data_IF_049458228120
#
_entry.id   IF_049458228120
#
_cell.length_a   1.000
_cell.length_b   1.000
_cell.length_c   1.000
_cell.angle_alpha   90.00
_cell.angle_beta   90.00
_cell.angle_gamma   90.00
#
_symmetry.space_group_name_H-M   'P 1'
#
loop_
_entity.id
_entity.type
_entity.pdbx_description
1 polymer ?
#
# COMPACT_ATOMS: atom_id res chain seq x y z
N UNK A 1 15.31 16.38 8.22
CA UNK A 1 15.54 15.44 9.46
C UNK A 1 14.46 14.53 9.53
N UNK A 2 13.48 15.32 10.15
CA UNK A 2 12.23 14.57 11.03
C UNK A 2 11.92 13.71 10.06
N UNK A 3 11.30 13.96 8.37
CA UNK A 3 11.04 13.03 7.57
C UNK A 3 12.07 11.56 7.80
N UNK A 4 12.72 11.37 8.11
CA UNK A 4 13.77 10.18 8.31
C UNK A 4 13.80 9.59 9.52
N UNK A 5 13.52 10.63 10.62
CA UNK A 5 13.02 9.81 11.94
C UNK A 5 12.01 9.09 12.05
N UNK A 6 11.13 9.88 10.92
CA UNK A 6 9.09 9.23 11.28
C UNK A 6 9.33 7.87 10.30
N UNK A 7 10.20 7.96 9.47
CA UNK A 7 10.49 6.89 8.29
C UNK A 7 10.62 5.56 9.22
N UNK A 8 12.13 5.72 9.80
CA UNK A 8 12.14 4.94 11.02
C UNK A 8 11.71 4.14 11.64
N UNK A 9 11.13 5.15 12.81
CA UNK A 9 9.86 4.87 13.79
C UNK A 9 8.89 4.03 13.20
N UNK A 10 8.27 4.29 11.99
CA UNK A 10 7.42 3.91 11.02
C UNK A 10 8.07 2.28 10.34
N UNK A 11 9.50 2.27 10.24
CA UNK A 11 9.66 0.47 9.85
C UNK A 11 9.59 -0.26 10.98
N UNK A 12 10.35 0.39 12.17
CA UNK A 12 10.75 -0.28 13.63
C UNK A 12 9.44 -0.60 13.78
N UNK A 13 8.26 -0.03 13.71
CA UNK A 13 6.44 -0.64 14.44
C UNK A 13 6.21 -1.56 13.46
N UNK A 14 6.24 -1.48 11.68
CA UNK A 14 6.22 -2.61 11.08
C UNK A 14 7.25 -3.64 11.71
N UNK A 15 8.38 -4.17 11.45
CA UNK A 15 9.25 -4.73 11.95
C UNK A 15 8.42 -5.19 12.83
N UNK A 16 8.33 -4.90 13.98
CA UNK A 16 7.65 -5.53 15.65
C UNK A 16 6.35 -6.11 15.20
N UNK A 17 5.74 -5.23 14.29
CA UNK A 17 4.07 -5.92 14.08
C UNK A 17 4.42 -7.02 13.58
N UNK A 18 5.06 -7.36 12.70
CA UNK A 18 5.76 -8.68 11.38
C UNK A 18 5.46 -9.67 12.71
N UNK A 19 6.69 -9.10 13.76
CA UNK A 19 7.48 -10.23 14.46
C UNK A 19 6.97 -10.85 15.30
N UNK A 20 5.44 -9.67 15.84
CA UNK A 20 4.55 -10.60 16.89
C UNK A 20 3.61 -11.50 16.31
N UNK A 21 3.22 -11.51 14.77
CA UNK A 21 2.78 -12.00 14.01
C UNK A 21 3.00 -13.22 12.92
N UNK A 22 4.35 -13.32 12.83
CA UNK A 22 5.06 -14.23 12.39
C UNK A 22 4.43 -15.56 12.13
N UNK A 23 3.90 -16.40 13.22
CA UNK A 23 3.15 -18.02 13.15
C UNK A 23 1.80 -17.59 12.16
N UNK A 24 1.42 -16.60 12.27
CA UNK A 24 0.04 -16.70 11.19
C UNK A 24 1.32 -16.69 10.13
N UNK A 25 2.13 -16.20 9.35
CA UNK A 25 2.63 -15.97 7.87
C UNK A 25 3.37 -17.59 7.75
N UNK A 26 3.92 -18.14 9.21
CA UNK A 26 4.39 -19.44 9.08
C UNK A 26 3.45 -20.46 8.74
N UNK A 27 2.09 -19.88 8.99
CA UNK A 27 0.62 -21.18 8.67
C UNK A 27 0.45 -21.08 7.45
N UNK A 28 0.69 -20.53 6.62
CA UNK A 28 0.76 -19.96 5.04
C UNK A 28 0.95 -21.13 4.35
N UNK A 29 0.06 -22.24 3.81
CA UNK A 29 0.45 -22.80 2.30
C UNK A 29 1.24 -22.34 1.42
N UNK A 30 1.80 -22.72 0.38
CA UNK A 30 2.57 -22.35 -0.81
C UNK A 30 1.77 -21.15 -1.78
N UNK A 31 0.88 -21.80 -1.88
CA UNK A 31 -0.43 -21.14 -2.26
C UNK A 31 -1.48 -19.90 -2.10
N UNK A 32 -1.59 -19.65 -0.37
CA UNK A 32 -1.35 -18.94 0.11
C UNK A 32 -0.55 -17.33 0.12
N UNK A 33 1.06 -18.10 0.08
CA UNK A 33 1.89 -17.44 -0.04
C UNK A 33 2.01 -16.52 -1.05
N UNK A 34 1.34 -17.39 -1.82
CA UNK A 34 1.76 -16.77 -3.64
C UNK A 34 0.53 -15.74 -3.96
N UNK A 35 -0.31 -16.46 -3.53
CA UNK A 35 -1.60 -15.28 -3.65
C UNK A 35 -1.72 -13.77 -3.08
N UNK A 36 -1.22 -14.02 -1.62
CA UNK A 36 -0.63 -13.19 -0.68
C UNK A 36 0.18 -11.62 -1.78
N UNK A 37 1.33 -12.51 -1.80
CA UNK A 37 2.17 -12.15 -2.36
C UNK A 37 1.74 -11.29 -4.04
N UNK A 38 1.77 -11.91 -4.99
CA UNK A 38 0.49 -11.75 -5.94
C UNK A 38 -0.24 -10.50 -6.01
N UNK A 39 -1.31 -10.67 -5.08
CA UNK A 39 -2.01 -9.35 -4.76
C UNK A 39 -1.32 -8.53 -4.84
N UNK A 40 -0.49 -8.22 -3.49
CA UNK A 40 0.53 -7.25 -2.99
C UNK A 40 1.10 -6.61 -4.38
N UNK A 41 1.83 -7.55 -5.26
CA UNK A 41 2.46 -6.68 -6.03
C UNK A 41 1.56 -6.23 -7.36
N UNK A 42 0.34 -6.96 -7.16
CA UNK A 42 -0.86 -6.04 -8.16
C UNK A 42 -1.72 -4.82 -7.79
N UNK A 43 -2.05 -4.90 -6.48
CA UNK A 43 -2.28 -3.84 -5.59
C UNK A 43 -1.20 -2.72 -5.98
N UNK A 44 -0.10 -2.92 -5.09
CA UNK A 44 1.27 -1.78 -5.75
C UNK A 44 1.11 -1.49 -7.36
N UNK A 45 1.05 -2.04 -8.43
CA UNK A 45 1.23 -1.68 -9.59
C UNK A 45 -0.17 -1.04 -9.93
N UNK A 46 -0.81 -1.10 -9.75
CA UNK A 46 -2.51 -0.55 -9.77
C UNK A 46 -2.32 0.90 -9.20
N UNK A 47 -2.03 0.80 -7.77
CA UNK A 47 -1.47 2.10 -7.34
C UNK A 47 -0.71 3.14 -7.77
N UNK A 48 0.94 2.66 -8.27
CA UNK A 48 1.26 3.20 -8.76
C UNK A 48 1.18 3.79 -10.18
N UNK A 49 0.15 2.88 -10.79
CA UNK A 49 -0.12 3.43 -12.15
C UNK A 49 -1.29 4.30 -12.31
N UNK A 50 -2.13 4.62 -11.20
CA UNK A 50 -3.05 5.41 -11.06
C UNK A 50 -2.19 7.15 -10.50
N UNK A 51 -1.37 6.68 -9.35
CA UNK A 51 -0.40 7.69 -9.12
C UNK A 51 0.34 8.78 -10.08
N UNK A 52 1.39 7.85 -10.99
CA UNK A 52 2.05 8.08 -12.16
C UNK A 52 1.19 8.84 -13.49
N UNK A 53 -0.19 7.91 -13.74
CA UNK A 53 -0.91 8.87 -14.73
C UNK A 53 -1.58 9.65 -14.34
N UNK A 54 -1.60 9.99 -13.38
CA UNK A 54 -2.50 11.42 -12.57
C UNK A 54 -1.22 12.24 -12.41
N UNK A 55 -0.33 12.06 -12.07
CA UNK A 55 0.86 12.79 -11.95
C UNK A 55 1.12 13.86 -13.44
N UNK A 56 0.70 13.02 -14.39
CA UNK A 56 1.37 13.97 -15.61
C UNK A 56 0.02 14.59 -16.13
N UNK A 57 -1.46 14.40 -15.38
CA UNK A 57 -2.55 15.39 -15.10
C UNK A 57 -2.46 16.75 -14.39
N UNK A 58 -1.87 16.36 -13.65
CA UNK A 58 -1.23 17.28 -12.21
C UNK A 58 -0.26 19.02 -12.81
N UNK A 59 0.63 17.60 -13.59
CA UNK A 59 2.00 18.52 -14.31
C UNK A 59 1.37 19.25 -15.15
N UNK A 60 -0.24 19.13 -16.05
CA UNK A 60 -0.68 20.75 -17.25
C UNK A 60 -1.37 21.42 -16.09
N UNK A 61 -1.72 21.16 -14.76
CA UNK A 61 -2.67 22.58 -13.86
C UNK A 61 -0.97 23.32 -13.98
N UNK A 62 -1.56 24.33 -14.17
CA UNK A 62 -0.57 25.72 -13.98
C UNK A 62 -0.67 26.63 -12.29
N UNK A 63 -1.66 26.00 -11.52
CA UNK A 63 -2.04 26.33 -10.28
C UNK A 63 -1.83 25.56 -9.26
N UNK A 64 -0.55 25.50 -8.24
CA UNK A 64 0.38 25.11 -7.72
C UNK A 64 -0.85 24.03 -6.64
N UNK A 65 -1.60 25.31 -6.14
CA UNK A 65 -2.44 24.98 -4.89
C UNK A 65 -3.37 23.71 -5.11
N UNK A 66 -3.78 23.59 -6.57
CA UNK A 66 -4.88 22.54 -7.29
C UNK A 66 -4.44 21.73 -7.45
N UNK A 67 -2.85 21.84 -8.32
CA UNK A 67 -2.21 20.36 -8.79
C UNK A 67 -1.92 19.56 -7.54
N UNK A 68 -1.79 20.25 -6.22
CA UNK A 68 -1.18 19.99 -5.28
C UNK A 68 -2.54 18.41 -4.46
N UNK A 69 -3.62 19.29 -4.38
CA UNK A 69 -4.68 18.76 -3.74
C UNK A 69 -5.47 17.77 -4.81
N UNK A 70 -5.25 18.05 -5.86
CA UNK A 70 -5.28 17.01 -6.90
C UNK A 70 -4.00 15.73 -7.08
N UNK A 71 -3.25 15.96 -6.62
CA UNK A 71 -2.03 14.99 -6.61
C UNK A 71 -2.72 13.72 -4.80
N UNK A 72 -2.91 14.52 -4.20
CA UNK A 72 -3.08 14.09 -2.53
C UNK A 72 -4.50 13.05 -3.14
N UNK A 73 -5.66 13.57 -3.58
CA UNK A 73 -6.65 12.92 -3.90
C UNK A 73 -6.10 11.57 -5.17
N UNK A 74 -5.72 11.66 -5.82
CA UNK A 74 -4.75 10.54 -6.72
C UNK A 74 -4.37 9.46 -6.20
N UNK A 75 -3.29 10.17 -4.81
CA UNK A 75 -2.67 9.17 -4.10
C UNK A 75 -3.83 8.47 -3.24
N UNK A 76 -4.94 9.05 -2.80
CA UNK A 76 -5.90 8.32 -1.75
C UNK A 76 -6.55 7.25 -2.86
N UNK A 77 -7.15 7.87 -4.03
CA UNK A 77 -7.63 6.50 -5.12
C UNK A 77 -6.81 5.35 -5.32
N UNK A 78 -5.29 5.98 -5.02
CA UNK A 78 -4.54 4.43 -5.53
C UNK A 78 -4.40 3.59 -4.52
N UNK A 79 -4.15 4.34 -2.85
CA UNK A 79 -4.20 3.52 -1.91
C UNK A 79 -5.15 2.99 -1.59
N UNK A 80 -6.77 3.39 -1.97
CA UNK A 80 -7.75 3.10 -1.91
C UNK A 80 -8.23 1.73 -2.80
N UNK A 81 -7.51 1.74 -3.71
CA UNK A 81 -7.76 0.60 -4.53
C UNK A 81 -6.94 -0.14 -4.54
N UNK A 82 -5.21 0.10 -4.22
CA UNK A 82 -4.99 -0.67 -3.70
C UNK A 82 -5.60 -1.77 -2.52
N UNK A 83 -5.87 -1.39 -1.35
CA UNK A 83 -6.62 -1.81 -0.05
C UNK A 83 -7.57 -2.43 -0.63
N UNK A 84 -8.92 -2.53 -1.89
CA UNK A 84 -9.53 -3.25 -2.17
C UNK A 84 -9.24 -4.41 -2.85
N UNK A 85 -8.04 -4.17 -3.47
CA UNK A 85 -7.22 -5.32 -4.36
C UNK A 85 -7.02 -6.74 -3.16
N UNK A 86 -6.23 -5.77 -2.13
CA UNK A 86 -5.22 -6.24 -1.03
C UNK A 86 -6.69 -7.00 -0.07
N UNK A 87 -7.73 -6.74 0.33
CA UNK A 87 -8.64 -7.29 0.70
C UNK A 87 -9.49 -8.48 -0.01
N UNK A 88 -9.38 -8.31 -1.49
CA UNK A 88 -10.19 -9.25 -2.15
C UNK A 88 -8.76 -10.36 -2.46
N UNK A 89 -7.66 -10.29 -2.50
CA UNK A 89 -6.41 -11.50 -2.58
C UNK A 89 -6.11 -11.97 -1.18
N UNK A 90 -5.89 -11.65 -0.50
CA UNK A 90 -5.75 -11.59 0.94
C UNK A 90 -5.89 -12.91 1.47
N UNK A 91 -5.34 -13.67 1.77
CA UNK A 91 -5.83 -15.13 2.81
C UNK A 91 -6.60 -14.92 3.56
N UNK A 92 -7.32 -15.46 4.12
CA UNK A 92 -8.66 -15.01 5.61
C UNK A 92 -7.55 -14.69 6.94
N UNK A 93 -6.41 -15.65 6.87
CA UNK A 93 -5.90 -15.56 8.48
C UNK A 93 -4.79 -14.25 8.03
N UNK A 94 -4.87 -13.48 7.02
CA UNK A 94 -3.75 -12.58 6.92
C UNK A 94 -4.58 -11.08 7.09
N UNK A 95 -6.35 -11.25 6.56
CA UNK A 95 -7.24 -10.16 6.68
C UNK A 95 -7.56 -10.28 8.04
N UNK A 96 -7.12 -10.72 9.21
CA UNK A 96 -7.06 -10.49 10.21
C UNK A 96 -6.02 -9.32 11.34
N UNK A 97 -4.70 -9.96 10.37
CA UNK A 97 -3.72 -9.02 10.28
C UNK A 97 -3.61 -7.90 10.11
N UNK A 98 -4.22 -7.46 8.84
CA UNK A 98 -4.61 -6.12 8.28
C UNK A 98 -6.36 -5.23 8.78
N UNK A 99 -6.80 -5.72 9.31
CA UNK A 99 -8.12 -5.32 9.77
C UNK A 99 -7.60 -4.40 11.45
#
# INVERSE_FOLDING_TARGET
>A
MVGWILSGLLWLFLIVKFYKNREIFKQLSKKEWLKGGGGFLVAWAVAIFVIMGGSHFTDAIQIDWIANILEIVLILIGLGLAGYIMHKTLPEKLKEFYS
#
